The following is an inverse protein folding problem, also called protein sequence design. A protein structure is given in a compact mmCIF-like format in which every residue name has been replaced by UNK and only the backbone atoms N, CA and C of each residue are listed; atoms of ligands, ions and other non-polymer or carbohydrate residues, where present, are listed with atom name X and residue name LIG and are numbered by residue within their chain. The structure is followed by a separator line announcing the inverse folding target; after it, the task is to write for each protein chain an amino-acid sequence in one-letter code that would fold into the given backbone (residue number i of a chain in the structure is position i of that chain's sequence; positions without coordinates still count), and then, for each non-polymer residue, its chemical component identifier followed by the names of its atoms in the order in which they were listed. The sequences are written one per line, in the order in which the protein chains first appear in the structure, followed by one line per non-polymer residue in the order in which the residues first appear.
data_IF_238660946631
#
_entry.id   IF_238660946631
#
_cell.length_a   1.000
_cell.length_b   1.000
_cell.length_c   1.000
_cell.angle_alpha   90.00
_cell.angle_beta   90.00
_cell.angle_gamma   90.00
#
_symmetry.space_group_name_H-M   'P 1'
#
loop_
_entity.id
_entity.type
_entity.pdbx_description
1 polymer ?
#
# COMPACT_ATOMS: atom_id res chain seq x y z
N UNK A 1 29.67 10.14 -25.73
CA UNK A 1 30.44 11.35 -25.80
C UNK A 1 29.42 12.54 -26.84
N UNK A 2 28.51 13.24 -26.65
CA UNK A 2 27.57 14.14 -27.42
C UNK A 2 27.63 15.08 -27.49
N UNK A 3 28.01 15.77 -28.89
CA UNK A 3 28.57 16.88 -29.06
C UNK A 3 27.89 18.19 -28.24
N UNK A 4 28.27 19.58 -28.37
CA UNK A 4 27.44 20.52 -27.81
C UNK A 4 26.50 21.02 -28.95
N UNK A 5 25.10 21.82 -28.36
CA UNK A 5 24.84 22.53 -29.41
C UNK A 5 23.71 22.38 -29.98
N UNK A 6 22.55 21.33 -30.29
CA UNK A 6 21.27 22.02 -31.19
C UNK A 6 20.28 21.80 -30.33
N UNK A 7 19.50 22.42 -29.88
CA UNK A 7 17.82 22.49 -29.29
C UNK A 7 17.39 20.59 -29.31
N UNK A 8 16.99 19.89 -28.50
CA UNK A 8 16.47 18.90 -28.82
C UNK A 8 15.03 18.55 -29.90
N UNK A 9 14.94 18.97 -30.57
CA UNK A 9 13.75 18.84 -31.67
C UNK A 9 14.25 17.75 -32.07
N UNK A 10 15.01 16.90 -31.90
CA UNK A 10 15.62 15.13 -32.63
C UNK A 10 14.08 14.32 -31.53
N UNK A 11 13.57 13.23 -32.08
CA UNK A 11 12.59 12.38 -31.78
C UNK A 11 13.46 11.42 -30.79
N UNK A 12 13.37 11.64 -29.91
CA UNK A 12 14.00 10.85 -28.45
C UNK A 12 12.85 10.13 -27.94
N UNK A 13 13.13 8.69 -27.77
CA UNK A 13 12.76 7.48 -27.44
C UNK A 13 13.64 6.91 -26.00
N UNK A 14 12.88 6.56 -25.15
CA UNK A 14 13.81 5.54 -24.25
C UNK A 14 12.87 4.46 -24.19
N UNK A 15 13.19 3.23 -23.95
CA UNK A 15 13.06 1.65 -24.39
C UNK A 15 13.63 0.80 -23.10
N UNK A 16 12.73 0.42 -22.22
CA UNK A 16 13.31 -0.84 -21.55
C UNK A 16 12.56 -2.26 -21.62
N UNK A 17 13.33 -2.98 -22.19
CA UNK A 17 12.81 -4.34 -22.17
C UNK A 17 11.90 -3.72 -23.37
N UNK A 18 10.14 -4.16 -23.65
CA UNK A 18 9.32 -4.53 -23.85
C UNK A 18 8.61 -2.78 -23.94
N UNK A 19 8.46 -1.66 -22.58
CA UNK A 19 8.04 -0.96 -21.79
C UNK A 19 9.06 0.24 -23.20
N UNK A 20 8.18 1.16 -22.89
CA UNK A 20 8.72 2.47 -23.37
C UNK A 20 8.29 3.47 -22.74
N UNK A 21 9.16 4.77 -22.47
CA UNK A 21 9.17 5.90 -21.76
C UNK A 21 7.48 6.72 -22.07
N UNK A 22 6.97 7.29 -21.28
CA UNK A 22 5.75 7.59 -21.23
C UNK A 22 6.06 9.20 -21.54
N UNK A 23 6.39 9.60 -20.90
CA UNK A 23 7.21 10.89 -20.25
C UNK A 23 8.37 11.56 -20.04
N UNK A 24 8.73 12.37 -20.55
CA UNK A 24 10.06 12.53 -20.18
C UNK A 24 10.17 13.77 -18.94
N UNK A 25 10.48 14.06 -17.60
CA UNK A 25 10.32 14.65 -16.58
C UNK A 25 11.35 15.41 -17.15
N UNK A 26 12.89 15.00 -17.94
CA UNK A 26 13.58 16.20 -17.89
C UNK A 26 14.57 15.62 -19.07
N UNK A 27 15.09 16.37 -20.24
CA UNK A 27 15.70 15.88 -21.39
C UNK A 27 17.09 17.21 -21.37
N UNK A 28 18.29 16.79 -21.28
CA UNK A 28 19.48 17.55 -21.47
C UNK A 28 20.47 16.51 -22.28
N UNK A 29 21.46 17.30 -22.84
CA UNK A 29 22.59 16.68 -23.24
C UNK A 29 23.29 15.12 -22.67
N UNK A 30 23.16 15.56 -21.52
CA UNK A 30 23.99 14.42 -20.27
C UNK A 30 22.61 13.83 -19.61
N UNK A 31 21.68 14.03 -19.70
CA UNK A 31 20.88 13.36 -18.32
C UNK A 31 18.93 13.10 -19.35
N UNK A 32 18.58 12.20 -18.99
CA UNK A 32 17.16 11.97 -19.62
C UNK A 32 16.60 11.03 -18.37
N UNK A 33 15.56 11.70 -17.93
CA UNK A 33 14.82 11.77 -16.88
C UNK A 33 13.08 11.21 -17.48
N UNK A 34 12.61 10.20 -16.92
CA UNK A 34 11.91 9.72 -17.90
C UNK A 34 10.48 8.44 -16.80
N UNK A 35 9.72 8.93 -16.92
CA UNK A 35 8.81 7.72 -16.65
C UNK A 35 7.87 6.65 -17.27
N UNK A 36 8.54 5.52 -16.33
CA UNK A 36 8.54 4.44 -17.94
C UNK A 36 6.38 3.61 -17.10
N UNK A 37 5.67 3.25 -17.82
CA UNK A 37 4.67 2.40 -18.23
C UNK A 37 4.69 1.90 -16.95
N UNK A 38 4.12 1.09 -15.96
CA UNK A 38 3.92 0.24 -15.19
C UNK A 38 3.99 -1.10 -15.46
N UNK A 39 3.67 -1.50 -16.71
CA UNK A 39 3.54 -2.97 -17.62
C UNK A 39 4.95 -3.93 -17.84
N UNK A 40 6.22 -3.48 -16.07
CA UNK A 40 7.22 -3.97 -16.53
C UNK A 40 7.44 -4.95 -14.75
N UNK A 41 6.19 -4.89 -13.96
CA UNK A 41 5.98 -5.27 -12.86
C UNK A 41 5.83 -6.92 -13.23
N UNK A 42 6.46 -8.28 -12.71
CA UNK A 42 6.57 -9.27 -13.42
C UNK A 42 5.23 -9.88 -12.46
N UNK A 43 4.19 -10.45 -13.51
CA UNK A 43 3.22 -11.29 -12.58
C UNK A 43 4.07 -12.51 -12.71
N UNK A 44 4.35 -12.78 -11.36
CA UNK A 44 5.39 -14.02 -11.19
C UNK A 44 4.26 -15.39 -11.29
N UNK A 45 4.23 -15.70 -12.90
CA UNK A 45 3.71 -16.76 -13.11
C UNK A 45 4.36 -18.25 -13.01
N UNK A 46 5.38 -18.15 -11.89
CA UNK A 46 6.52 -19.04 -11.72
C UNK A 46 6.83 -19.00 -10.17
N UNK A 47 7.67 -20.11 -9.80
CA UNK A 47 8.40 -20.56 -9.05
C UNK A 47 9.40 -19.65 -8.70
N UNK A 48 9.54 -19.69 -6.88
CA UNK A 48 10.02 -18.51 -6.23
C UNK A 48 11.47 -17.61 -6.38
N UNK A 49 11.91 -18.21 -7.88
CA UNK A 49 13.58 -18.40 -7.51
C UNK A 49 13.54 -17.10 -8.31
N UNK A 50 12.67 -16.07 -9.48
CA UNK A 50 12.80 -15.83 -10.76
C UNK A 50 13.11 -14.00 -10.47
N UNK A 51 13.89 -13.56 -10.46
CA UNK A 51 14.49 -12.35 -10.52
C UNK A 51 13.38 -11.76 -11.90
N UNK A 52 12.90 -10.55 -12.23
CA UNK A 52 12.47 -10.33 -13.47
C UNK A 52 14.12 -9.76 -14.03
N UNK A 53 13.80 -10.84 -15.58
CA UNK A 53 14.54 -10.96 -16.54
C UNK A 53 15.60 -9.59 -16.41
N UNK A 54 17.07 -9.16 -16.30
CA UNK A 54 17.45 -8.11 -16.51
C UNK A 54 16.96 -6.97 -18.06
N UNK A 55 16.31 -6.43 -17.77
CA UNK A 55 15.57 -5.90 -19.34
C UNK A 55 16.76 -4.48 -19.46
N UNK A 56 17.39 -4.62 -20.98
CA UNK A 56 18.10 -4.23 -21.80
C UNK A 56 17.13 -2.71 -21.98
N UNK A 57 18.31 -1.28 -21.35
CA UNK A 57 17.75 0.14 -21.68
C UNK A 57 18.12 0.68 -23.27
N UNK A 58 17.46 0.85 -23.76
CA UNK A 58 17.67 1.55 -24.97
C UNK A 58 17.02 2.55 -25.52
N UNK A 59 18.72 3.65 -26.11
CA UNK A 59 18.30 5.40 -25.96
C UNK A 59 17.73 4.85 -27.59
N UNK A 60 16.39 5.66 -28.14
CA UNK A 60 16.65 6.05 -29.52
C UNK A 60 16.82 7.63 -29.92
N UNK A 61 17.63 7.86 -30.91
CA UNK A 61 17.42 9.69 -31.17
C UNK A 61 17.25 9.07 -32.59
N UNK A 62 16.40 10.10 -32.89
CA UNK A 62 16.06 10.34 -34.27
C UNK A 62 16.44 8.47 -35.30
N UNK A 63 15.88 7.98 -34.91
CA UNK A 63 15.68 6.88 -35.51
C UNK A 63 16.83 5.91 -35.38
N UNK A 64 18.22 6.56 -34.94
CA UNK A 64 19.61 5.91 -34.66
C UNK A 64 18.98 5.51 -33.01
N UNK A 65 19.16 3.63 -32.85
CA UNK A 65 19.34 3.32 -31.67
C UNK A 65 20.56 3.38 -31.02
N UNK A 66 20.81 3.28 -29.47
CA UNK A 66 22.15 3.23 -29.12
C UNK A 66 22.70 1.77 -28.95
N UNK A 67 23.88 1.53 -28.74
CA UNK A 67 24.34 0.45 -28.71
C UNK A 67 23.50 0.18 -27.28
N UNK A 68 23.46 -1.35 -27.14
CA UNK A 68 23.08 -2.02 -25.73
C UNK A 68 23.93 -1.53 -24.87
N UNK A 69 24.33 -0.75 -24.06
CA UNK A 69 25.49 -0.22 -22.84
C UNK A 69 24.58 -1.33 -21.77
N UNK A 70 25.52 -1.91 -21.25
CA UNK A 70 26.06 -2.30 -20.24
C UNK A 70 24.64 -2.01 -19.02
N UNK A 71 23.82 -1.05 -19.09
CA UNK A 71 22.82 -0.77 -18.69
C UNK A 71 21.73 -1.91 -18.60
N UNK A 72 21.40 -2.33 -17.54
CA UNK A 72 20.17 -3.08 -17.88
C UNK A 72 19.48 -2.51 -16.89
N UNK A 73 18.13 -2.58 -16.91
CA UNK A 73 17.11 -2.20 -15.40
C UNK A 73 16.19 -3.90 -15.27
N UNK A 74 16.50 -4.42 -13.60
CA UNK A 74 16.05 -4.64 -13.05
C UNK A 74 14.93 -4.35 -12.53
N UNK A 75 13.62 -4.84 -12.93
CA UNK A 75 12.28 -4.57 -11.82
C UNK A 75 12.25 -5.52 -11.14
N UNK A 76 11.71 -4.61 -9.93
CA UNK A 76 11.47 -6.11 -8.45
C UNK A 76 10.49 -6.34 -8.75
N UNK A 77 10.06 -7.53 -8.09
CA UNK A 77 8.64 -8.64 -8.33
C UNK A 77 7.74 -8.03 -7.65
N UNK A 78 6.81 -8.00 -7.39
CA UNK A 78 5.55 -7.43 -6.89
C UNK A 78 5.04 -7.65 -5.63
N UNK A 79 5.10 -6.62 -4.54
CA UNK A 79 4.98 -6.31 -2.86
C UNK A 79 3.53 -7.42 -2.71
N UNK A 80 3.90 -8.00 -1.89
CA UNK A 80 2.92 -8.83 -1.66
C UNK A 80 2.47 -8.25 -0.16
N UNK A 81 0.76 -8.46 0.55
CA UNK A 81 0.86 -8.11 1.92
C UNK A 81 0.16 -9.73 2.43
N UNK A 82 1.13 -9.84 3.54
CA UNK A 82 0.71 -11.16 4.15
C UNK A 82 -0.37 -11.34 5.45
N UNK A 83 -0.32 -10.27 6.31
CA UNK A 83 -1.36 -9.88 7.43
C UNK A 83 -0.76 -8.33 8.09
N UNK A 84 -1.73 -7.86 8.61
CA UNK A 84 -1.72 -6.68 9.55
C UNK A 84 -1.80 -6.87 11.14
N UNK A 85 -0.95 -6.09 11.91
CA UNK A 85 -1.00 -6.00 13.64
C UNK A 85 -1.29 -4.88 14.27
N UNK A 86 -1.36 -4.70 15.34
CA UNK A 86 -1.48 -3.56 16.36
C UNK A 86 -2.97 -3.07 16.30
N UNK A 87 -3.80 -3.73 15.93
CA UNK A 87 -5.38 -3.84 16.50
C UNK A 87 -5.86 -5.07 16.84
N UNK A 88 -7.21 -5.16 17.49
CA UNK A 88 -7.69 -5.60 18.45
C UNK A 88 -7.84 -7.32 17.11
N UNK A 89 -7.47 -8.46 17.51
CA UNK A 89 -8.40 -9.25 16.60
C UNK A 89 -9.49 -9.94 16.66
N UNK A 90 -10.40 -10.00 15.43
CA UNK A 90 -11.72 -9.95 15.78
C UNK A 90 -12.06 -11.31 16.44
N UNK A 91 -13.11 -11.57 17.46
CA UNK A 91 -13.03 -12.72 18.30
C UNK A 91 -13.17 -13.95 17.53
N UNK A 92 -14.28 -13.83 16.71
CA UNK A 92 -15.64 -15.35 16.33
C UNK A 92 -15.38 -15.17 14.24
N UNK A 93 -15.22 -14.58 13.78
CA UNK A 93 -16.21 -15.21 12.30
C UNK A 93 -15.05 -14.23 11.06
N UNK A 94 -14.20 -13.60 11.32
CA UNK A 94 -13.11 -12.57 10.59
C UNK A 94 -11.93 -13.26 10.54
N UNK A 95 -11.26 -14.02 10.50
CA UNK A 95 -9.97 -14.55 10.70
C UNK A 95 -8.79 -13.67 10.13
N UNK A 96 -9.22 -12.45 9.84
CA UNK A 96 -8.21 -11.67 8.82
C UNK A 96 -8.60 -10.05 8.98
N UNK A 97 -9.98 -9.41 9.53
CA UNK A 97 -10.05 -8.05 9.64
C UNK A 97 -9.84 -8.08 10.84
N UNK A 98 -8.77 -7.08 11.52
CA UNK A 98 -8.57 -6.23 12.34
C UNK A 98 -9.55 -5.41 12.95
N UNK A 99 -9.25 -4.62 14.18
CA UNK A 99 -10.62 -4.02 15.09
C UNK A 99 -10.00 -2.58 15.27
N UNK A 100 -9.44 -1.48 14.72
CA UNK A 100 -8.76 -0.15 15.26
C UNK A 100 -9.72 0.73 15.76
N UNK A 101 -9.34 1.20 16.84
CA UNK A 101 -10.10 2.47 17.42
C UNK A 101 -10.72 3.37 16.12
N UNK A 102 -12.03 4.11 16.53
CA UNK A 102 -12.11 4.93 15.39
C UNK A 102 -11.50 6.69 15.51
N UNK A 103 -10.86 6.54 16.52
CA UNK A 103 -10.19 7.77 17.06
C UNK A 103 -9.10 8.06 16.39
N UNK A 104 -8.24 7.35 15.85
CA UNK A 104 -7.23 7.03 15.04
C UNK A 104 -5.71 6.66 15.83
N UNK A 105 -4.40 7.15 15.55
CA UNK A 105 -3.34 7.53 15.95
C UNK A 105 -2.88 5.99 16.41
N UNK A 106 -3.30 4.99 15.85
CA UNK A 106 -2.95 3.09 16.28
C UNK A 106 -1.88 3.27 15.31
N UNK A 107 -0.30 2.75 15.70
CA UNK A 107 -0.33 2.16 14.59
C UNK A 107 -0.22 0.68 14.35
N UNK A 108 -0.41 0.68 12.61
CA UNK A 108 -0.59 -0.65 12.72
C UNK A 108 0.43 -1.44 11.70
N UNK A 109 0.68 -2.50 11.63
CA UNK A 109 2.24 -2.62 11.55
C UNK A 109 1.51 -3.64 10.23
N UNK A 110 2.00 -3.48 9.23
CA UNK A 110 1.67 -4.40 7.70
C UNK A 110 3.45 -5.02 7.74
N UNK A 111 2.46 -6.50 7.59
CA UNK A 111 3.58 -7.73 7.23
C UNK A 111 3.72 -8.03 5.93
N UNK A 112 4.59 -8.65 5.04
CA UNK A 112 4.61 -9.15 3.66
C UNK A 112 6.03 -9.22 3.15
N UNK A 113 6.27 -8.74 1.84
CA UNK A 113 7.61 -9.43 0.87
C UNK A 113 7.38 -8.44 0.30
N UNK A 114 9.40 -7.95 -0.24
CA UNK A 114 9.24 -6.98 -1.11
C UNK A 114 8.62 -5.88 -1.23
N UNK A 115 8.41 -5.08 -0.32
CA UNK A 115 8.35 -3.38 -0.01
C UNK A 115 9.10 -2.72 -0.97
N UNK A 116 9.25 -1.92 -1.48
CA UNK A 116 9.83 -0.81 -1.94
C UNK A 116 10.68 -0.07 -1.38
N UNK A 117 11.99 0.69 -1.50
CA UNK A 117 12.11 1.16 -0.41
C UNK A 117 11.92 2.91 -0.58
N UNK A 118 11.59 3.04 -1.74
CA UNK A 118 10.75 4.29 -1.77
C UNK A 118 9.60 4.35 -3.17
N UNK A 119 8.56 5.40 -2.98
CA UNK A 119 7.38 5.66 -3.66
C UNK A 119 6.07 4.54 -3.53
N UNK A 120 6.81 3.82 -2.50
CA UNK A 120 5.41 3.43 -1.75
C UNK A 120 4.24 4.27 -0.90
N UNK A 121 3.09 3.88 -1.33
CA UNK A 121 1.88 4.04 -0.77
C UNK A 121 0.84 3.13 0.06
N UNK A 122 0.55 3.41 1.54
CA UNK A 122 -0.28 2.17 1.98
C UNK A 122 -1.24 3.07 2.06
N UNK A 123 -2.43 1.99 1.39
CA UNK A 123 -4.23 2.22 1.34
C UNK A 123 -4.98 1.34 2.13
N UNK A 124 -5.85 2.22 2.96
CA UNK A 124 -6.91 0.77 3.47
C UNK A 124 -8.43 1.55 3.04
N UNK A 125 -9.08 0.51 1.88
CA UNK A 125 -9.89 0.77 1.05
C UNK A 125 -9.74 2.29 0.23
N UNK A 126 -10.83 2.70 -0.35
CA UNK A 126 -10.81 3.36 -1.59
C UNK A 126 -10.18 5.01 -0.97
N UNK A 127 -10.14 5.27 0.47
CA UNK A 127 -10.34 6.37 0.72
C UNK A 127 -8.50 7.04 1.84
N UNK A 128 -8.53 5.75 2.58
CA UNK A 128 -7.70 6.09 3.81
C UNK A 128 -6.23 5.48 3.12
N UNK A 129 -5.30 6.21 3.77
CA UNK A 129 -4.01 6.37 3.21
C UNK A 129 -3.08 6.42 5.31
N UNK A 130 -2.07 6.28 5.20
CA UNK A 130 -1.51 6.33 6.37
C UNK A 130 -1.15 7.99 6.74
N UNK A 131 -1.14 8.16 7.81
CA UNK A 131 -0.71 9.28 8.32
C UNK A 131 0.46 9.38 8.04
N UNK A 132 1.36 8.46 8.80
CA UNK A 132 2.56 8.48 8.67
C UNK A 132 2.96 7.01 8.34
N UNK A 133 4.14 6.61 7.43
CA UNK A 133 4.12 5.67 7.41
C UNK A 133 5.49 5.47 7.50
N UNK A 134 6.19 4.52 7.66
CA UNK A 134 7.45 4.11 8.82
C UNK A 134 8.40 2.70 8.45
N UNK A 135 9.35 2.59 8.67
CA UNK A 135 10.20 0.89 8.80
C UNK A 135 10.22 1.28 10.13
N UNK A 136 10.65 -0.39 10.77
CA UNK A 136 11.03 -0.54 11.74
C UNK A 136 12.33 -0.32 11.82
N UNK A 137 13.31 -0.17 12.82
CA UNK A 137 14.88 -0.10 12.72
C UNK A 137 15.33 -1.32 12.93
N UNK A 138 16.44 -1.81 11.79
CA UNK A 138 17.32 -2.98 12.38
C UNK A 138 16.36 -4.39 10.97
N UNK A 139 15.04 -4.02 10.49
CA UNK A 139 14.49 -4.99 9.50
C UNK A 139 15.47 -5.24 8.40
N UNK A 140 15.43 -6.47 7.66
CA UNK A 140 15.48 -6.45 6.28
C UNK A 140 14.53 -5.45 5.24
N UNK A 141 15.23 -4.42 4.75
CA UNK A 141 14.07 -3.55 3.96
C UNK A 141 13.29 -4.19 2.85
N UNK A 142 12.29 -4.98 3.42
CA UNK A 142 11.53 -5.48 2.40
C UNK A 142 9.96 -5.78 2.71
N UNK A 143 9.68 -6.34 4.21
CA UNK A 143 8.92 -7.05 4.90
C UNK A 143 7.90 -6.59 6.21
N UNK A 144 8.28 -5.22 6.51
CA UNK A 144 7.65 -4.64 7.06
C UNK A 144 7.30 -2.72 7.24
N UNK A 145 5.66 -2.86 7.30
CA UNK A 145 5.69 -1.27 7.28
C UNK A 145 4.59 -0.89 8.63
N UNK A 146 5.27 -0.13 9.44
CA UNK A 146 4.25 0.72 10.48
C UNK A 146 3.84 1.80 9.74
N UNK A 147 2.10 1.75 9.86
CA UNK A 147 1.10 2.81 9.37
C UNK A 147 0.40 3.60 10.74
N UNK A 148 0.69 4.60 10.68
CA UNK A 148 -0.23 5.43 11.64
C UNK A 148 -1.66 5.76 10.71
N UNK A 149 -2.41 5.36 11.82
CA UNK A 149 -4.09 5.62 11.16
C UNK A 149 -4.43 6.81 11.10
N UNK A 150 -5.02 7.64 9.78
CA UNK A 150 -6.20 8.32 10.13
C UNK A 150 -7.57 7.93 11.66
N UNK A 151 -8.32 9.11 12.18
CA UNK A 151 -9.42 8.66 12.18
C UNK A 151 -10.29 8.09 11.21
N UNK A 152 -11.11 7.54 11.57
CA UNK A 152 -11.84 6.98 10.60
C UNK A 152 -13.17 6.23 10.88
N UNK A 153 -14.00 5.50 9.77
CA UNK A 153 -15.02 4.30 10.06
C UNK A 153 -14.62 3.52 9.07
N UNK A 154 -15.32 2.64 8.62
CA UNK A 154 -15.39 1.30 7.93
C UNK A 154 -15.43 -0.30 8.07
N UNK A 155 -15.67 -1.22 7.35
CA UNK A 155 -15.51 -2.18 7.64
C UNK A 155 -14.74 -3.11 6.53
N UNK A 156 -13.89 -4.22 6.63
CA UNK A 156 -13.16 -4.76 5.50
C UNK A 156 -12.68 -4.30 4.50
N UNK A 157 -11.87 -2.86 5.12
CA UNK A 157 -11.15 -1.95 3.96
C UNK A 157 -10.01 -2.95 3.42
N UNK A 158 -10.39 -2.94 2.47
CA UNK A 158 -9.16 -4.38 1.65
C UNK A 158 -7.47 -2.96 1.86
N UNK A 159 -6.50 -3.89 2.18
CA UNK A 159 -5.26 -3.48 2.43
C UNK A 159 -4.44 -3.53 1.11
N UNK A 160 -3.80 -2.14 0.49
CA UNK A 160 -3.31 -1.78 -0.96
C UNK A 160 -2.10 -1.49 -0.60
N UNK A 161 -1.27 -2.22 -0.97
CA UNK A 161 0.02 -1.45 -1.42
C UNK A 161 -0.24 -0.95 -2.65
N UNK A 162 0.25 0.27 -2.44
CA UNK A 162 0.27 1.25 -3.99
C UNK A 162 2.15 1.31 -4.16
N UNK A 163 1.97 1.39 -5.63
CA UNK A 163 3.97 1.64 -5.92
C UNK A 163 3.54 2.53 -7.26
N UNK A 164 3.53 3.32 -6.83
CA UNK A 164 3.49 4.41 -8.42
C UNK A 164 1.90 4.15 -8.43
N UNK A 165 1.67 3.94 -9.49
CA UNK A 165 0.07 3.43 -10.05
C UNK A 165 -0.36 2.06 -9.90
N UNK A 166 0.06 1.53 -9.59
CA UNK A 166 -0.15 0.01 -9.35
C UNK A 166 -0.42 0.18 -8.07
N UNK A 167 -1.46 -1.32 -7.74
CA UNK A 167 -2.20 -1.53 -6.42
C UNK A 167 -1.56 -3.00 -6.47
N UNK A 168 -1.15 -3.21 -5.38
CA UNK A 168 -0.79 -4.38 -4.80
C UNK A 168 -1.57 -4.93 -3.40
N UNK A 169 -2.53 -5.99 -3.54
CA UNK A 169 -3.53 -5.69 -2.30
C UNK A 169 -3.40 -7.51 -2.01
N UNK A 170 -4.36 -8.03 -0.91
CA UNK A 170 -4.45 -9.48 -0.42
C UNK A 170 -5.77 -9.37 -0.54
N UNK A 171 -6.49 -9.98 -1.19
CA UNK A 171 -8.42 -9.79 -1.31
C UNK A 171 -8.54 -10.92 0.76
N UNK A 172 -8.12 -11.34 0.88
CA UNK A 172 -7.89 -11.80 2.89
C UNK A 172 -7.77 -10.56 3.56
N UNK A 173 -6.86 -9.67 3.34
CA UNK A 173 -6.41 -9.09 4.47
C UNK A 173 -6.97 -7.83 4.42
N UNK A 174 -7.66 -7.14 5.11
CA UNK A 174 -8.71 -5.90 5.05
C UNK A 174 -8.16 -5.89 6.98
N UNK A 175 -8.50 -4.02 7.15
CA UNK A 175 -8.91 -3.26 8.18
C UNK A 175 -10.08 -3.12 8.42
N UNK A 176 -10.44 -2.73 9.98
CA UNK A 176 -12.03 -2.22 10.13
C UNK A 176 -11.82 -1.14 11.14
N UNK A 177 -12.64 -0.35 11.40
CA UNK A 177 -12.79 0.38 12.81
C UNK A 177 -13.42 -0.06 13.55
N UNK A 178 -13.22 0.01 14.71
CA UNK A 178 -14.71 -0.40 15.87
C UNK A 178 -15.30 0.74 15.42
N UNK A 179 -16.59 0.83 15.81
CA UNK A 179 -17.65 1.70 16.18
C UNK A 179 -17.54 2.10 17.53
N UNK A 180 -17.34 3.18 18.02
CA UNK A 180 -17.62 3.41 19.21
C UNK A 180 -18.98 2.69 19.50
N UNK A 181 -19.05 2.60 21.23
CA UNK A 181 -20.24 2.26 21.91
C UNK A 181 -21.08 3.32 21.64
N UNK A 182 -22.36 3.81 21.95
CA UNK A 182 -23.02 5.30 22.53
C UNK A 182 -22.87 4.98 23.34
N UNK A 183 -21.81 6.08 24.29
CA UNK A 183 -21.86 6.31 25.65
C UNK A 183 -23.38 7.73 25.16
N UNK A 184 -24.38 7.29 25.69
CA UNK A 184 -25.34 8.30 26.07
C UNK A 184 -24.73 9.76 26.62
N UNK A 185 -25.22 10.83 25.92
CA UNK A 185 -24.84 12.06 26.96
C UNK A 185 -25.32 11.97 28.28
N UNK A 186 -26.32 11.06 28.32
CA UNK A 186 -26.51 10.56 30.11
C UNK A 186 -26.62 9.74 30.66
N UNK A 187 -25.14 8.82 29.95
CA UNK A 187 -24.45 7.52 30.63
C UNK A 187 -25.56 6.00 30.28
N UNK A 188 -25.30 5.13 30.08
CA UNK A 188 -24.04 4.44 30.54
C UNK A 188 -23.71 3.45 29.36
N UNK A 189 -22.49 3.16 28.13
CA UNK A 189 -22.94 1.85 27.09
C UNK A 189 -22.45 0.81 28.14
N UNK A 190 -23.44 -0.17 28.79
CA UNK A 190 -23.54 -1.22 29.42
C UNK A 190 -23.23 -1.17 30.94
N UNK A 191 -22.39 -0.02 31.15
CA UNK A 191 -21.73 0.19 32.26
C UNK A 191 -20.97 -0.83 33.09
N UNK A 192 -20.52 -1.87 32.34
CA UNK A 192 -19.43 -3.02 32.90
C UNK A 192 -20.52 -3.89 32.72
N UNK A 193 -21.91 -3.97 32.08
CA UNK A 193 -22.83 -5.22 32.66
C UNK A 193 -23.28 -5.42 31.26
N UNK A 194 -22.61 -5.78 30.37
CA UNK A 194 -22.97 -6.28 28.98
C UNK A 194 -21.82 -6.48 27.60
N UNK A 195 -21.91 -7.04 26.56
CA UNK A 195 -21.04 -6.77 25.54
C UNK A 195 -21.47 -6.04 24.45
N UNK A 196 -20.68 -4.95 24.46
CA UNK A 196 -21.09 -4.50 23.10
C UNK A 196 -20.50 -5.14 21.89
N UNK A 197 -20.50 -5.19 21.15
CA UNK A 197 -20.81 -5.26 19.55
C UNK A 197 -19.93 -4.20 19.01
N UNK A 198 -18.64 -4.37 18.98
CA UNK A 198 -17.53 -3.66 18.46
C UNK A 198 -17.69 -3.07 16.88
N UNK A 199 -18.37 -4.54 16.57
CA UNK A 199 -18.89 -4.36 15.00
C UNK A 199 -19.91 -3.10 14.98
N UNK A 200 -21.33 -3.49 15.36
CA UNK A 200 -22.45 -2.60 14.85
C UNK A 200 -22.60 -1.40 15.75
N UNK A 201 -21.93 -1.12 16.96
CA UNK A 201 -22.09 -0.43 17.95
C UNK A 201 -22.99 -0.70 18.71
N UNK A 202 -23.69 -1.86 18.89
CA UNK A 202 -24.93 -2.52 19.63
C UNK A 202 -24.32 -2.89 20.67
N UNK A 203 -25.61 -2.74 22.20
CA UNK A 203 -24.74 -3.16 23.09
C UNK A 203 -25.48 -4.30 24.01
N UNK A 204 -25.47 -5.40 23.94
CA UNK A 204 -26.18 -6.55 24.41
C UNK A 204 -26.17 -6.36 26.03
N UNK A 205 -26.70 -5.59 26.99
CA UNK A 205 -26.43 -5.82 28.56
C UNK A 205 -27.06 -7.40 28.97
N UNK A 206 -26.71 -7.51 30.21
CA UNK A 206 -26.83 -9.13 30.78
C UNK A 206 -27.78 -8.56 31.52
N UNK A 207 -29.26 -8.77 31.64
CA UNK A 207 -30.74 -7.99 32.27
C UNK A 207 -30.57 -7.03 31.83
N UNK A 208 -31.43 -6.55 30.34
CA UNK A 208 -32.60 -5.41 30.71
C UNK A 208 -33.21 -5.60 31.16
N UNK A 209 -33.74 -4.65 32.14
CA UNK A 209 -35.29 -4.22 32.19
C UNK A 209 -36.23 -4.36 31.17
N UNK A 210 -37.29 -4.49 30.53
CA UNK A 210 -37.90 -4.43 29.68
C UNK A 210 -37.93 -3.13 28.55
N UNK A 211 -36.83 -1.87 29.26
CA UNK A 211 -36.57 -1.01 28.72
C UNK A 211 -35.23 -0.76 28.00
N UNK A 212 -34.06 -1.53 28.40
CA UNK A 212 -32.98 -1.52 28.23
C UNK A 212 -32.06 -0.56 28.64
N UNK A 213 -32.53 0.17 29.98
CA UNK A 213 -31.60 1.10 30.77
C UNK A 213 -31.12 0.44 32.23
N UNK A 214 -29.97 0.81 32.64
CA UNK A 214 -29.54 0.81 34.05
C UNK A 214 -29.04 1.61 34.83
N UNK A 215 -29.78 2.18 35.96
CA UNK A 215 -29.06 2.87 36.86
C UNK A 215 -27.87 3.22 37.09
#
# INVERSE_FOLDING_TARGET
NFGPTAGLSSDVRLRVGASECVEFVRRSPTELVCVLYPEGVCEAAGPPDDRCSDQPVVVLVDGQRSEPADALLSYDMAPVVERIEGCQPHPQEWRSTYLCPSTGTWPVTVHGQRFPEAGLELRFGPALSCQSLSRPPGQTPSTRLVCDLYPGIGRALPVTVMVGAQAYGHPNVTLGYAVPCPADPKGKACAGHGVCDLETGTCTCWRALPAGFWD
#
